data_IF_147088726023
#
_entry.id   IF_147088726023
#
_cell.length_a   1.000
_cell.length_b   1.000
_cell.length_c   1.000
_cell.angle_alpha   90.00
_cell.angle_beta   90.00
_cell.angle_gamma   90.00
#
_symmetry.space_group_name_H-M   'P 1'
#
loop_
_entity.id
_entity.type
_entity.pdbx_description
1 polymer ?
#
# COMPACT_ATOMS: atom_id res chain seq x y z
N UNK A 1 -0.52 5.29 -9.55
CA UNK A 1 -0.63 5.75 -8.29
C UNK A 1 -1.77 4.79 -7.59
N UNK A 2 -2.10 4.81 -6.56
CA UNK A 2 -3.38 4.36 -6.19
C UNK A 2 -4.06 5.14 -5.38
N UNK A 3 -5.56 4.77 -4.96
CA UNK A 3 -6.67 6.14 -4.58
C UNK A 3 -6.81 5.36 -3.48
N UNK A 4 -7.40 6.19 -1.82
CA UNK A 4 -8.03 5.60 -0.59
C UNK A 4 -9.52 5.97 -1.29
N UNK A 5 -10.15 4.92 -1.03
CA UNK A 5 -11.62 5.40 -1.27
C UNK A 5 -12.71 5.64 -0.20
N UNK A 6 -12.20 5.58 0.91
CA UNK A 6 -12.75 5.81 2.73
C UNK A 6 -12.41 7.32 2.74
N UNK A 7 -11.90 8.08 1.94
CA UNK A 7 -12.11 9.48 2.11
C UNK A 7 -13.18 10.63 1.84
N UNK A 8 -13.04 11.95 1.87
CA UNK A 8 -14.49 12.54 1.81
C UNK A 8 -13.41 13.21 0.22
N UNK A 9 -12.36 12.75 -0.32
CA UNK A 9 -11.34 13.30 -1.74
C UNK A 9 -11.45 12.21 -2.42
N UNK A 10 -12.40 11.35 -2.27
CA UNK A 10 -12.64 9.91 -3.14
C UNK A 10 -13.36 10.42 -4.72
N UNK A 11 -14.47 11.30 -4.28
CA UNK A 11 -14.82 11.44 -5.82
C UNK A 11 -14.32 12.48 -6.40
N UNK A 12 -13.22 13.38 -5.89
CA UNK A 12 -12.52 14.85 -6.69
C UNK A 12 -11.62 14.06 -7.16
N UNK A 13 -10.53 12.64 -6.25
CA UNK A 13 -10.23 11.94 -7.51
C UNK A 13 -10.89 10.72 -8.87
N UNK A 14 -11.49 10.49 -8.67
CA UNK A 14 -12.53 10.08 -9.64
C UNK A 14 -12.52 11.08 -10.88
N UNK A 15 -13.08 12.00 -10.13
CA UNK A 15 -13.11 13.55 -11.32
C UNK A 15 -11.78 13.85 -11.98
N UNK A 16 -10.78 13.61 -11.24
CA UNK A 16 -8.95 14.19 -11.61
C UNK A 16 -9.28 12.96 -12.62
N UNK A 17 -8.65 11.55 -11.99
CA UNK A 17 -8.66 10.48 -12.92
C UNK A 17 -8.97 10.48 -14.28
N UNK A 18 -10.75 10.82 -14.39
CA UNK A 18 -11.98 10.89 -15.85
C UNK A 18 -11.34 11.83 -16.71
N UNK A 19 -10.95 13.08 -16.19
CA UNK A 19 -10.93 14.15 -16.52
C UNK A 19 -9.40 13.79 -17.74
N UNK A 20 -8.65 13.71 -16.83
CA UNK A 20 -7.07 13.41 -17.09
C UNK A 20 -6.59 12.07 -18.36
N UNK A 21 -8.14 10.89 -18.23
CA UNK A 21 -7.67 9.95 -18.87
C UNK A 21 -7.01 8.69 -18.18
N UNK A 22 -6.85 8.48 -16.74
CA UNK A 22 -6.07 7.70 -16.22
C UNK A 22 -6.38 6.43 -14.78
N UNK A 23 -7.58 6.87 -15.15
CA UNK A 23 -8.35 5.82 -14.40
C UNK A 23 -7.83 4.62 -14.25
N UNK A 24 -7.20 3.77 -15.90
CA UNK A 24 -6.65 3.06 -15.54
C UNK A 24 -5.00 2.60 -15.23
N UNK A 25 -4.31 3.63 -14.59
CA UNK A 25 -3.53 3.49 -14.14
C UNK A 25 -3.49 4.04 -12.80
N UNK A 26 -4.69 3.47 -11.81
CA UNK A 26 -4.51 3.87 -10.24
C UNK A 26 -5.22 2.95 -9.82
N UNK A 27 -4.60 2.32 -8.98
CA UNK A 27 -4.59 1.32 -7.89
C UNK A 27 -5.47 1.53 -6.97
N UNK A 28 -5.75 0.42 -6.12
CA UNK A 28 -6.05 0.41 -4.60
C UNK A 28 -5.46 0.92 -4.01
N UNK A 29 -6.09 1.89 -2.80
CA UNK A 29 -4.74 2.14 -1.54
C UNK A 29 -6.00 1.75 -0.56
N UNK A 30 -5.77 0.21 0.19
CA UNK A 30 -6.65 0.19 1.29
C UNK A 30 -5.96 1.00 2.40
N UNK A 31 -6.83 1.56 3.21
CA UNK A 31 -6.81 2.26 4.68
C UNK A 31 -8.08 1.82 5.45
N UNK A 32 -6.96 1.51 6.61
CA UNK A 32 -7.42 1.33 8.09
C UNK A 32 -6.95 1.91 9.19
N UNK A 33 -6.72 3.20 8.68
CA UNK A 33 -6.05 3.54 9.56
C UNK A 33 -6.15 5.26 9.75
N UNK A 34 -7.17 5.74 8.64
CA UNK A 34 -7.43 7.18 8.48
C UNK A 34 -9.20 7.68 7.98
N UNK A 35 -9.81 8.27 8.55
CA UNK A 35 -10.84 9.02 7.95
C UNK A 35 -11.44 8.04 8.37
N UNK A 36 -12.94 7.30 7.76
CA UNK A 36 -14.13 6.91 8.12
C UNK A 36 -14.27 5.77 7.91
N UNK A 37 -14.60 4.83 8.81
CA UNK A 37 -14.62 3.09 8.14
C UNK A 37 -15.82 3.66 7.16
N UNK A 38 -15.90 2.44 6.13
CA UNK A 38 -17.52 2.24 5.46
C UNK A 38 -18.36 1.45 5.93
N UNK A 39 -17.85 0.56 6.99
CA UNK A 39 -18.67 -0.58 7.28
C UNK A 39 -19.05 -0.39 9.37
N UNK A 40 -20.32 -0.92 9.49
CA UNK A 40 -19.85 -0.74 10.75
C UNK A 40 -19.93 -1.81 11.48
N UNK A 41 -19.67 -2.64 11.05
CA UNK A 41 -18.24 -3.63 11.83
C UNK A 41 -17.37 -3.58 13.01
N UNK A 42 -16.40 -2.92 11.55
CA UNK A 42 -15.11 -2.21 11.76
C UNK A 42 -15.02 -1.24 13.17
N UNK A 43 -15.83 -0.46 13.19
CA UNK A 43 -16.62 0.78 14.25
C UNK A 43 -16.57 0.50 15.14
N UNK A 44 -16.90 -0.82 16.13
CA UNK A 44 -17.30 -1.81 17.02
C UNK A 44 -15.93 -2.51 17.50
N UNK A 45 -14.77 -2.76 16.73
CA UNK A 45 -13.11 -2.80 17.58
C UNK A 45 -12.12 -1.91 17.51
N UNK A 46 -12.55 -1.41 18.86
CA UNK A 46 -11.67 -0.43 19.32
C UNK A 46 -10.36 -0.34 19.04
N UNK A 47 -9.73 -1.48 18.32
CA UNK A 47 -8.29 -1.89 17.95
C UNK A 47 -8.22 -1.15 16.80
N UNK A 48 -8.90 -0.50 15.55
CA UNK A 48 -9.28 -0.05 14.46
C UNK A 48 -9.54 1.20 14.58
N UNK A 49 -10.89 0.95 15.44
CA UNK A 49 -11.65 2.65 15.19
C UNK A 49 -12.34 3.12 16.65
N UNK A 50 -12.11 4.34 16.85
CA UNK A 50 -12.77 4.99 17.86
C UNK A 50 -13.83 6.64 17.49
N UNK A 51 -14.75 6.56 18.06
CA UNK A 51 -15.90 7.39 17.33
C UNK A 51 -16.05 7.80 16.37
N UNK A 52 -16.40 6.55 15.75
CA UNK A 52 -16.65 6.50 13.99
C UNK A 52 -16.08 6.41 13.29
N UNK A 53 -14.48 7.02 13.32
CA UNK A 53 -13.03 7.23 12.99
C UNK A 53 -11.96 6.14 13.31
N UNK A 54 -11.57 5.77 11.86
CA UNK A 54 -9.95 4.94 11.93
C UNK A 54 -8.96 5.70 12.89
N UNK A 55 -8.53 4.83 13.87
CA UNK A 55 -7.64 5.18 14.85
C UNK A 55 -6.66 3.97 15.35
N UNK A 56 -6.29 3.61 14.09
CA UNK A 56 -5.57 2.53 14.07
C UNK A 56 -3.85 2.84 14.00
N UNK A 57 -3.24 2.36 14.94
CA UNK A 57 -1.81 2.46 15.52
C UNK A 57 -0.97 1.46 15.33
N UNK A 58 -0.02 1.67 14.20
CA UNK A 58 1.05 0.26 13.60
C UNK A 58 1.32 -0.54 15.05
N UNK A 59 1.72 0.14 15.98
CA UNK A 59 2.11 -0.52 17.45
C UNK A 59 1.08 -1.74 18.06
N UNK A 60 0.02 -1.46 17.71
CA UNK A 60 -0.22 -3.30 17.85
C UNK A 60 -0.52 -4.38 16.91
N UNK A 61 0.44 -3.93 15.85
CA UNK A 61 0.42 -5.60 15.30
C UNK A 61 0.65 -6.48 15.74
N UNK A 62 1.12 -6.95 16.86
CA UNK A 62 1.24 -7.94 17.91
C UNK A 62 0.17 -8.53 18.19
N UNK A 63 -0.87 -7.88 18.38
CA UNK A 63 -2.19 -8.29 19.09
C UNK A 63 -3.44 -8.86 18.51
N UNK A 64 -3.27 -8.35 17.14
CA UNK A 64 -4.67 -9.20 16.33
C UNK A 64 -4.50 -10.74 15.99
N UNK A 65 -5.71 -11.62 16.55
CA UNK A 65 -6.29 -12.58 16.52
C UNK A 65 -6.82 -12.59 15.75
N UNK A 66 -7.17 -13.78 14.43
CA UNK A 66 -7.36 -13.85 13.16
C UNK A 66 -9.02 -14.02 13.27
N UNK A 67 -9.65 -13.97 14.60
CA UNK A 67 -10.75 -13.60 14.77
C UNK A 67 -11.72 -12.37 13.81
N UNK A 68 -10.83 -11.08 14.16
CA UNK A 68 -11.21 -10.17 13.14
C UNK A 68 -11.06 -9.97 11.95
N UNK A 69 -10.62 -11.19 10.98
CA UNK A 69 -10.72 -11.42 9.94
C UNK A 69 -11.96 -11.05 8.96
N UNK A 70 -12.90 -11.60 9.44
CA UNK A 70 -13.93 -11.20 8.99
C UNK A 70 -14.62 -9.93 8.95
N UNK A 71 -14.72 -9.32 9.97
CA UNK A 71 -15.14 -8.14 10.02
C UNK A 71 -14.32 -7.21 9.33
N UNK A 72 -12.64 -7.24 9.10
CA UNK A 72 -11.86 -6.39 8.30
C UNK A 72 -12.16 -6.76 7.07
N UNK A 73 -12.33 -8.25 6.17
CA UNK A 73 -12.97 -8.64 4.98
C UNK A 73 -13.84 -8.00 4.53
N UNK A 74 -15.19 -7.31 5.29
CA UNK A 74 -15.90 -6.85 5.01
C UNK A 74 -16.10 -5.23 5.23
N UNK A 75 -14.97 -4.74 5.62
CA UNK A 75 -14.34 -3.40 5.62
C UNK A 75 -13.83 -3.11 4.06
N UNK A 76 -12.67 -3.98 3.80
CA UNK A 76 -11.97 -4.36 2.93
C UNK A 76 -12.36 -4.83 1.38
N UNK A 77 -13.84 -5.10 1.47
CA UNK A 77 -14.70 -5.50 0.38
C UNK A 77 -15.45 -4.40 -0.11
N UNK A 78 -15.85 -3.82 1.05
CA UNK A 78 -16.65 -2.32 0.71
C UNK A 78 -15.62 -1.33 -0.19
N UNK A 79 -14.24 -0.94 0.65
CA UNK A 79 -13.53 -0.55 -0.10
C UNK A 79 -13.00 -0.54 -1.57
N UNK A 80 -13.29 -2.23 -1.88
CA UNK A 80 -12.55 -2.56 -3.20
C UNK A 80 -13.68 -2.57 -4.40
N UNK A 81 -15.25 -2.33 -3.45
CA UNK A 81 -16.53 -2.02 -4.67
C UNK A 81 -16.68 -0.77 -4.84
N UNK A 82 -16.47 0.24 -3.73
CA UNK A 82 -16.53 1.81 -3.98
C UNK A 82 -15.27 2.02 -5.26
N UNK A 83 -14.68 1.54 -5.15
CA UNK A 83 -12.78 1.95 -5.67
C UNK A 83 -13.65 1.60 -7.21
N UNK A 84 -14.26 0.45 -7.63
CA UNK A 84 -14.89 -0.28 -8.85
C UNK A 84 -15.92 0.65 -9.10
N UNK A 85 -16.56 0.70 -8.31
CA UNK A 85 -18.30 1.83 -8.55
C UNK A 85 -17.21 3.54 -9.30
N UNK A 86 -16.05 3.22 -8.93
CA UNK A 86 -15.02 4.95 -9.31
C UNK A 86 -15.14 4.80 -10.45
N UNK A 87 -15.27 3.31 -11.07
CA UNK A 87 -14.27 3.30 -12.60
C UNK A 87 -13.25 3.14 -12.67
N UNK A 88 -12.57 2.80 -11.87
CA UNK A 88 -11.09 2.29 -11.78
C UNK A 88 -10.85 0.44 -12.08
N UNK A 89 -9.73 0.45 -13.19
CA UNK A 89 -9.39 -1.01 -13.42
C UNK A 89 -8.51 -1.17 -13.47
N UNK A 90 -7.26 -0.81 -12.58
CA UNK A 90 -6.06 -1.54 -12.46
C UNK A 90 -6.41 -1.95 -11.14
N UNK A 91 -6.39 -3.58 -11.32
CA UNK A 91 -6.00 -4.43 -10.80
C UNK A 91 -4.68 -4.56 -9.28
N UNK A 92 -4.27 -3.50 -9.33
CA UNK A 92 -3.15 -3.50 -8.32
C UNK A 92 -4.03 -2.98 -7.06
N UNK A 93 -3.38 -3.71 -6.05
CA UNK A 93 -3.41 -3.08 -4.55
C UNK A 93 -2.38 -2.72 -3.41
N UNK A 94 -2.26 -1.90 -2.37
CA UNK A 94 -1.21 -1.34 -2.02
C UNK A 94 -1.69 -1.12 -0.59
N UNK A 95 -1.38 -1.08 0.31
CA UNK A 95 -1.88 -0.22 1.72
C UNK A 95 -1.41 0.87 2.47
N UNK A 96 -2.19 1.64 2.65
CA UNK A 96 -2.16 3.27 3.67
C UNK A 96 -0.97 2.90 5.29
N UNK A 97 -0.10 3.32 5.61
CA UNK A 97 0.31 2.91 6.94
C UNK A 97 0.95 1.44 6.53
N UNK A 98 0.58 0.66 7.41
CA UNK A 98 1.43 -0.63 7.59
C UNK A 98 0.64 -1.77 7.83
N UNK A 99 -1.02 -1.44 7.19
CA UNK A 99 -2.13 -2.23 7.10
C UNK A 99 -1.41 -3.86 6.84
N UNK A 100 -1.13 -3.66 6.10
CA UNK A 100 -0.26 -5.11 5.08
C UNK A 100 0.51 -6.09 6.42
N UNK A 101 0.86 -5.42 7.71
CA UNK A 101 1.50 -6.20 8.59
C UNK A 101 0.53 -6.55 9.55
N UNK A 102 -0.59 -6.72 9.60
CA UNK A 102 -1.44 -6.97 10.58
C UNK A 102 -2.31 -8.35 10.06
N UNK A 103 -2.43 -9.30 10.87
CA UNK A 103 -2.47 -10.94 10.69
C UNK A 103 -3.53 -10.29 10.19
N UNK A 104 -4.93 -10.39 10.69
CA UNK A 104 -6.28 -9.98 10.17
C UNK A 104 -6.07 -9.73 8.57
N UNK A 105 -5.68 -8.75 8.31
CA UNK A 105 -5.88 -8.46 7.02
C UNK A 105 -5.03 -9.00 6.23
N UNK A 106 -3.91 -10.31 6.27
CA UNK A 106 -3.85 -11.11 5.19
C UNK A 106 -4.74 -12.13 5.62
N UNK A 107 -5.47 -12.68 6.19
CA UNK A 107 -6.69 -13.36 6.26
C UNK A 107 -7.97 -12.74 5.45
N UNK A 108 -8.03 -11.71 5.89
CA UNK A 108 -9.38 -11.12 5.49
C UNK A 108 -9.16 -10.93 3.78
N UNK A 109 -7.83 -10.26 3.48
CA UNK A 109 -7.43 -9.76 1.90
C UNK A 109 -7.40 -10.92 1.04
N UNK A 110 -6.82 -11.87 1.50
CA UNK A 110 -6.64 -12.96 0.17
C UNK A 110 -7.82 -13.56 -0.53
N UNK A 111 -8.72 -13.79 0.47
CA UNK A 111 -10.13 -14.61 -0.24
C UNK A 111 -10.34 -13.30 -1.07
N UNK A 112 -10.20 -12.31 -0.76
CA UNK A 112 -11.13 -11.03 -1.83
C UNK A 112 -10.19 -10.48 -3.26
N UNK A 113 -8.52 -10.82 -3.04
CA UNK A 113 -7.84 -10.60 -4.22
C UNK A 113 -8.25 -11.71 -5.04
N UNK A 114 -8.60 -13.12 -4.45
CA UNK A 114 -8.93 -13.71 -5.54
C UNK A 114 -10.43 -13.42 -6.27
N UNK A 115 -11.06 -13.08 -5.85
CA UNK A 115 -12.53 -12.82 -6.24
C UNK A 115 -12.69 -11.92 -7.03
N UNK A 116 -11.92 -10.86 -6.38
CA UNK A 116 -11.80 -9.82 -7.51
C UNK A 116 -10.88 -9.59 -8.85
N UNK A 117 -10.12 -10.76 -8.41
CA UNK A 117 -9.03 -11.07 -9.80
C UNK A 117 -7.61 -9.96 -9.58
N UNK A 118 -7.81 -9.97 -8.51
CA UNK A 118 -6.43 -8.80 -7.91
C UNK A 118 -4.64 -9.62 -8.89
N UNK A 119 -4.28 -8.52 -9.54
CA UNK A 119 -3.15 -8.91 -10.84
C UNK A 119 -2.09 -8.85 -9.90
N UNK A 120 -1.72 -7.72 -9.03
CA UNK A 120 -0.49 -7.33 -8.52
C UNK A 120 -0.93 -6.90 -7.18
N UNK A 121 0.25 -6.85 -6.18
CA UNK A 121 0.34 -6.38 -4.54
C UNK A 121 1.78 -5.67 -4.09
N UNK A 122 1.23 -4.84 -3.60
CA UNK A 122 2.69 -4.26 -2.96
C UNK A 122 3.56 -5.04 -2.04
N UNK A 123 4.84 -5.22 -2.71
CA UNK A 123 6.01 -6.44 -1.89
C UNK A 123 6.35 -5.37 -0.59
N UNK A 124 6.15 -6.37 0.86
CA UNK A 124 6.43 -5.86 1.99
C UNK A 124 7.81 -6.70 2.82
N UNK A 125 7.96 -7.35 2.12
CA UNK A 125 8.74 -8.93 2.31
C UNK A 125 9.70 -7.77 2.89
N UNK A 126 11.00 -6.97 2.72
CA UNK A 126 11.92 -6.30 2.86
C UNK A 126 12.21 -5.86 4.35
N UNK A 127 11.16 -5.32 4.38
CA UNK A 127 10.48 -4.34 5.55
C UNK A 127 10.66 -5.57 6.67
N UNK A 128 10.13 -7.06 6.61
CA UNK A 128 10.40 -7.98 7.86
C UNK A 128 11.63 -8.51 8.11
N UNK A 129 12.93 -8.20 7.26
CA UNK A 129 13.86 -9.10 7.40
C UNK A 129 14.79 -8.07 8.68
N UNK A 130 14.68 -6.70 8.98
CA UNK A 130 15.04 -6.66 9.78
C UNK A 130 14.21 -6.36 11.73
N UNK A 131 13.63 -7.16 11.17
CA UNK A 131 12.46 -7.61 12.76
C UNK A 131 12.87 -8.74 13.10
N UNK A 132 12.34 -9.01 14.03
CA UNK A 132 12.24 -10.43 15.30
C UNK A 132 12.07 -11.76 14.23
N UNK A 133 11.95 -12.97 14.61
CA UNK A 133 12.05 -13.81 14.32
C UNK A 133 10.61 -14.16 13.66
N UNK A 134 8.94 -13.77 14.27
CA UNK A 134 8.19 -13.85 14.22
C UNK A 134 7.97 -12.65 13.00
N UNK A 135 8.55 -11.77 12.60
CA UNK A 135 8.52 -10.79 11.66
C UNK A 135 8.85 -11.56 10.27
N UNK A 136 9.67 -12.43 10.15
CA UNK A 136 10.42 -13.42 9.29
C UNK A 136 9.18 -14.23 9.07
N UNK A 137 8.58 -15.29 9.94
CA UNK A 137 7.78 -16.05 9.77
C UNK A 137 6.59 -15.46 8.84
N UNK A 138 5.87 -14.38 9.35
CA UNK A 138 4.49 -13.75 9.22
C UNK A 138 5.17 -12.99 7.40
N UNK A 139 6.28 -12.48 7.58
CA UNK A 139 6.70 -12.18 5.82
C UNK A 139 6.71 -13.35 4.73
N UNK A 140 7.19 -14.34 5.09
CA UNK A 140 6.87 -15.85 4.27
C UNK A 140 5.36 -16.07 4.32
N UNK A 141 4.95 -15.75 5.34
CA UNK A 141 3.05 -16.20 5.17
C UNK A 141 2.85 -15.32 4.18
N UNK A 142 2.68 -14.13 3.87
CA UNK A 142 2.45 -13.31 3.06
C UNK A 142 3.09 -13.73 1.46
N UNK A 143 4.57 -13.79 1.59
CA UNK A 143 5.22 -14.03 0.46
C UNK A 143 4.49 -15.76 -0.33
N UNK A 144 3.99 -16.37 0.48
CA UNK A 144 3.27 -17.81 0.46
C UNK A 144 2.16 -17.43 -0.33
N UNK A 145 1.02 -16.78 0.27
CA UNK A 145 -0.55 -16.48 -0.02
C UNK A 145 -0.20 -15.45 -1.44
N UNK A 146 0.66 -14.80 -1.59
CA UNK A 146 1.09 -13.91 -2.96
C UNK A 146 1.60 -15.16 -4.31
N UNK A 147 2.31 -15.96 -3.88
CA UNK A 147 2.95 -16.71 -4.47
C UNK A 147 1.44 -17.89 -5.28
N UNK A 148 0.97 -18.36 -4.22
CA UNK A 148 -0.23 -19.07 -4.01
C UNK A 148 -1.36 -18.51 -5.04
N UNK A 149 -2.08 -17.43 -5.15
CA UNK A 149 -2.55 -16.18 -5.63
C UNK A 149 -2.15 -15.81 -7.31
N UNK A 150 -0.45 -16.12 -7.70
CA UNK A 150 0.34 -15.68 -8.95
C UNK A 150 0.34 -14.17 -8.54
N UNK A 151 -0.01 -13.55 -7.74
CA UNK A 151 -0.03 -12.36 -7.51
C UNK A 151 1.41 -11.10 -7.82
N UNK A 152 1.83 -10.92 -8.86
CA UNK A 152 2.69 -10.09 -9.55
C UNK A 152 2.94 -8.86 -8.31
N UNK A 153 4.39 -8.70 -8.10
CA UNK A 153 4.92 -7.79 -7.29
C UNK A 153 6.35 -7.71 -7.23
N UNK A 154 6.76 -6.38 -6.85
CA UNK A 154 8.64 -6.05 -6.99
C UNK A 154 9.17 -7.19 -5.67
N UNK A 155 10.23 -6.97 -5.54
CA UNK A 155 11.23 -8.25 -5.25
C UNK A 155 11.80 -7.03 -4.43
N UNK A 156 11.42 -5.92 -3.74
CA UNK A 156 12.07 -4.68 -3.22
C UNK A 156 11.20 -3.15 -3.29
N UNK A 157 10.65 -3.09 -1.63
CA UNK A 157 9.67 -1.60 -2.18
C UNK A 157 10.16 -0.63 -0.84
N UNK A 158 10.22 0.64 -1.22
CA UNK A 158 10.70 1.55 0.34
C UNK A 158 10.56 3.07 -0.35
N UNK A 159 9.98 3.76 1.05
CA UNK A 159 10.22 5.24 0.12
C UNK A 159 11.85 5.74 -0.19
N UNK A 160 11.77 6.81 -1.28
CA UNK A 160 13.01 7.29 -1.84
C UNK A 160 14.22 7.85 -0.94
N UNK A 161 13.91 7.87 0.45
CA UNK A 161 15.07 8.23 0.96
C UNK A 161 15.61 6.56 1.63
N UNK A 162 14.56 6.04 2.13
CA UNK A 162 14.81 4.72 2.45
C UNK A 162 15.75 3.68 0.97
N UNK A 163 15.59 3.93 -0.11
CA UNK A 163 15.95 3.60 -1.46
C UNK A 163 17.42 4.43 -1.46
N UNK A 164 17.71 5.64 -1.57
CA UNK A 164 19.26 6.37 -1.41
C UNK A 164 19.72 5.47 -0.55
N UNK A 165 19.61 5.55 1.21
CA UNK A 165 20.01 4.77 1.74
C UNK A 165 20.13 3.34 1.49
N UNK A 166 19.95 2.63 1.33
CA UNK A 166 20.25 1.45 0.94
C UNK A 166 21.14 0.83 -0.64
N UNK A 167 20.51 2.12 -1.37
CA UNK A 167 21.39 1.81 -2.28
C UNK A 167 23.33 2.34 -2.03
N UNK A 168 23.32 3.69 -1.25
CA UNK A 168 24.54 3.87 -0.94
C UNK A 168 25.18 3.06 0.16
N UNK A 169 25.09 2.16 0.83
CA UNK A 169 25.11 1.11 2.26
C UNK A 169 25.22 -0.19 0.93
N UNK A 170 24.75 0.02 -0.15
CA UNK A 170 25.16 -1.56 -1.02
C UNK A 170 24.14 -2.70 -0.57
N UNK A 171 23.13 -2.66 0.32
CA UNK A 171 21.98 -3.36 0.88
C UNK A 171 21.87 -4.68 -0.27
N UNK A 172 22.24 -5.73 0.62
CA UNK A 172 21.75 -6.96 0.05
C UNK A 172 20.50 -7.30 -0.97
N UNK A 173 19.76 -7.05 -0.05
CA UNK A 173 18.38 -6.93 -0.61
C UNK A 173 18.10 -6.65 -1.53
N UNK A 174 18.64 -5.03 -1.86
CA UNK A 174 18.27 -4.01 -3.05
C UNK A 174 18.93 -4.24 -4.24
N UNK A 175 19.89 -4.71 -3.54
CA UNK A 175 21.08 -5.69 -4.97
C UNK A 175 20.93 -6.48 -5.32
N UNK A 176 20.01 -7.64 -4.67
CA UNK A 176 19.61 -8.56 -5.59
C UNK A 176 18.02 -8.40 -6.16
N UNK A 177 17.39 -7.47 -5.63
CA UNK A 177 16.40 -7.01 -6.58
C UNK A 177 16.30 -6.78 -8.47
N UNK A 178 15.64 -7.44 -8.69
CA UNK A 178 15.19 -7.79 -9.98
C UNK A 178 14.33 -6.22 -10.46
N UNK A 179 13.00 -5.84 -9.86
CA UNK A 179 12.41 -5.11 -9.99
C UNK A 179 12.43 -4.65 -8.21
N UNK A 180 12.38 -3.04 -8.01
CA UNK A 180 11.82 -2.27 -6.96
C UNK A 180 10.49 -1.30 -7.02
N UNK A 181 10.15 -1.02 -6.13
CA UNK A 181 9.04 -0.51 -6.10
C UNK A 181 9.16 0.62 -5.20
N UNK A 182 9.76 2.44 -5.53
CA UNK A 182 9.88 3.07 -5.17
C UNK A 182 8.51 4.61 -4.86
N UNK A 183 8.06 4.36 -3.68
CA UNK A 183 6.88 5.05 -3.00
C UNK A 183 7.16 6.68 -3.00
N UNK A 184 6.39 7.68 -3.13
CA UNK A 184 6.57 8.83 -2.76
C UNK A 184 5.31 9.32 -2.22
N UNK A 185 5.32 10.44 -1.78
CA UNK A 185 3.71 11.05 -1.32
C UNK A 185 3.77 12.37 -1.49
N UNK A 186 3.66 12.78 -3.03
CA UNK A 186 3.99 14.02 -3.35
C UNK A 186 2.66 15.10 -3.13
N UNK A 187 3.52 16.61 -2.11
CA UNK A 187 2.23 17.49 -1.94
C UNK A 187 3.29 18.55 -2.91
N UNK A 188 1.91 19.81 -3.27
CA UNK A 188 2.28 20.69 -4.01
C UNK A 188 2.57 22.00 -2.62
N UNK A 189 3.41 22.27 -3.22
CA UNK A 189 4.12 23.13 -2.01
C UNK A 189 4.89 24.60 -2.36
N UNK A 190 4.21 25.91 -2.56
CA UNK A 190 5.11 26.83 -3.35
C UNK A 190 5.49 26.82 -5.03
N UNK A 191 4.53 26.08 -6.01
CA UNK A 191 4.52 25.77 -6.90
C UNK A 191 5.43 24.61 -7.21
N UNK A 192 6.16 23.68 -6.20
CA UNK A 192 7.25 22.43 -6.68
C UNK A 192 6.32 21.65 -5.93
N UNK A 193 6.65 19.92 -6.27
CA UNK A 193 6.06 18.53 -5.42
C UNK A 193 7.28 18.48 -4.66
N UNK A 194 7.02 18.53 -3.34
CA UNK A 194 7.65 17.56 -1.95
C UNK A 194 7.59 16.17 -1.83
N UNK A 195 8.33 15.37 -1.56
CA UNK A 195 7.72 14.35 -0.78
C UNK A 195 7.95 14.52 0.50
N UNK A 196 6.22 14.34 1.02
CA UNK A 196 5.94 14.85 2.50
C UNK A 196 6.71 13.46 3.37
N UNK A 197 7.25 12.47 2.95
CA UNK A 197 8.33 11.68 3.79
C UNK A 197 9.31 12.71 4.02
N UNK A 198 9.88 13.17 2.78
CA UNK A 198 11.62 13.51 3.11
C UNK A 198 11.99 14.82 4.36
N UNK A 199 11.12 15.54 4.03
CA UNK A 199 11.02 17.09 4.95
C UNK A 199 11.07 17.90 4.03
N UNK A 200 10.66 18.26 3.18
CA UNK A 200 10.47 19.07 1.77
C UNK A 200 11.82 18.86 0.48
N UNK A 201 12.56 18.09 0.90
CA UNK A 201 13.09 18.42 -0.46
C UNK A 201 12.24 18.16 -1.97
N UNK A 202 12.99 18.96 -2.45
CA UNK A 202 11.72 18.56 -3.93
C UNK A 202 12.24 17.16 -4.66
N UNK A 203 10.96 16.34 -5.17
CA UNK A 203 10.89 15.12 -5.58
C UNK A 203 11.59 15.32 -7.01
N UNK A 204 12.01 16.66 -7.92
CA UNK A 204 12.81 16.24 -8.88
C UNK A 204 14.29 16.22 -8.54
N UNK A 205 14.30 16.59 -7.59
CA UNK A 205 16.05 16.76 -6.87
C UNK A 205 16.03 15.40 -6.43
N UNK A 206 15.55 15.02 -5.15
CA UNK A 206 15.43 13.71 -4.98
C UNK A 206 15.63 12.35 -5.56
N UNK A 207 15.00 12.45 -7.17
CA UNK A 207 14.82 11.59 -7.85
C UNK A 207 16.73 11.40 -9.01
N UNK A 208 16.92 12.81 -9.08
CA UNK A 208 18.40 13.56 -9.35
C UNK A 208 19.45 12.52 -8.81
N UNK A 209 19.43 13.03 -7.73
CA UNK A 209 20.38 12.78 -6.29
C UNK A 209 20.05 11.05 -6.04
N UNK A 210 19.29 10.34 -6.21
CA UNK A 210 19.26 9.01 -6.10
C UNK A 210 19.03 8.10 -7.07
N UNK A 211 19.44 8.96 -8.55
CA UNK A 211 19.57 8.49 -9.74
C UNK A 211 18.74 7.52 -10.39
N UNK A 212 16.91 8.18 -9.96
CA UNK A 212 16.03 7.39 -10.16
C UNK A 212 15.42 7.94 -11.93
N UNK A 213 15.96 9.09 -11.72
CA UNK A 213 16.10 9.35 -13.31
C UNK A 213 16.64 8.71 -14.47
N UNK A 214 17.53 7.91 -14.20
CA UNK A 214 18.72 7.26 -14.84
C UNK A 214 18.16 5.68 -14.84
N UNK A 215 16.81 5.07 -13.92
CA UNK A 215 16.23 4.11 -14.25
C UNK A 215 14.92 4.20 -15.00
N UNK A 216 15.01 2.64 -15.49
CA UNK A 216 14.12 1.85 -16.37
C UNK A 216 12.49 2.27 -15.35
N UNK A 217 11.88 3.03 -15.85
CA UNK A 217 10.45 2.84 -15.10
C UNK A 217 9.85 1.90 -15.95
N UNK A 218 8.30 0.81 -15.06
CA UNK A 218 7.78 0.00 -15.53
C UNK A 218 6.15 0.57 -14.40
N UNK A 219 5.10 -0.67 -15.24
CA UNK A 219 4.36 -0.37 -14.47
C UNK A 219 3.91 -1.57 -13.58
N UNK A 220 2.96 -1.51 -12.86
CA UNK A 220 2.80 -3.01 -12.10
C UNK A 220 2.03 -3.63 -12.61
N UNK A 221 1.48 -3.76 -14.20
CA UNK A 221 1.26 -4.43 -15.25
C UNK A 221 2.94 -5.25 -16.28
N UNK A 222 3.69 -4.51 -15.56
CA UNK A 222 5.14 -5.39 -15.80
C UNK A 222 5.73 -6.07 -14.97
N UNK A 223 5.50 -5.91 -13.54
CA UNK A 223 5.93 -6.74 -12.61
C UNK A 223 5.79 -7.92 -12.60
#
# INVERSE_FOLDING_TARGET
>A
ASVVTNTNYFDEAVSIAEKNNFKHKVGLHINLSDGTPLTSGIKKLKQYARSDLFDYHPDFLHRVTPIYADVIAEELEAQIQKYLSGGFSLMNIDSHHCAFYDIPVLYGLMPLLKKYKFESVRYIGNSFFNGSKWRHFYGAQWKKKMDQLHLRHANYSSSVATFDKNRKSRNPQLMKAKKAEVYVHPVLVEGYFIDNYTGGTHLEDSFKKTKLDKMKFITSRDL
#
